data_IF_955300793955
#
_entry.id   IF_955300793955
#
_cell.length_a   1.000
_cell.length_b   1.000
_cell.length_c   1.000
_cell.angle_alpha   90.00
_cell.angle_beta   90.00
_cell.angle_gamma   90.00
#
_symmetry.space_group_name_H-M   'P 1'
#
loop_
_entity.id
_entity.type
_entity.pdbx_description
1 polymer ?
#
# COMPACT_ATOMS: atom_id res chain seq x y z
N UNK A 1 13.79 45.43 -26.00
CA UNK A 1 12.72 44.76 -25.38
C UNK A 1 13.71 43.56 -25.08
N UNK A 2 14.08 43.02 -24.14
CA UNK A 2 15.62 41.92 -23.20
C UNK A 2 14.56 40.83 -22.95
N UNK A 3 15.11 39.65 -23.83
CA UNK A 3 14.87 38.38 -23.48
C UNK A 3 15.19 37.72 -22.18
N UNK A 4 14.51 37.33 -21.64
CA UNK A 4 14.66 36.71 -20.34
C UNK A 4 15.42 35.36 -20.24
N UNK A 5 16.58 34.82 -20.27
CA UNK A 5 16.79 33.82 -20.30
C UNK A 5 17.35 33.41 -18.92
N UNK A 6 16.53 32.58 -18.23
CA UNK A 6 16.09 31.87 -17.16
C UNK A 6 16.76 30.53 -17.19
N UNK A 7 18.27 30.71 -16.67
CA UNK A 7 19.27 30.37 -16.30
C UNK A 7 18.75 29.11 -15.52
N UNK A 8 18.77 27.68 -16.06
CA UNK A 8 18.56 26.73 -15.10
C UNK A 8 19.46 26.36 -13.78
N UNK A 9 18.54 26.85 -13.21
CA UNK A 9 19.10 26.71 -11.52
C UNK A 9 19.87 25.18 -11.12
N UNK A 10 21.06 25.77 -10.74
CA UNK A 10 21.94 24.52 -10.42
C UNK A 10 21.13 23.49 -9.37
N UNK A 11 21.03 22.00 -9.60
CA UNK A 11 20.61 21.52 -8.68
C UNK A 11 21.38 22.00 -6.90
N UNK A 12 20.34 21.99 -5.73
CA UNK A 12 20.85 22.15 -4.57
C UNK A 12 21.59 21.15 -4.34
N UNK A 13 22.78 21.18 -3.74
CA UNK A 13 23.85 20.60 -3.32
C UNK A 13 23.14 19.77 -2.30
N UNK A 14 23.58 18.55 -2.45
CA UNK A 14 23.12 17.34 -2.13
C UNK A 14 22.48 17.30 -0.28
N UNK A 15 21.73 17.85 0.26
CA UNK A 15 21.51 17.77 1.91
C UNK A 15 22.23 16.57 2.19
N UNK A 16 22.58 16.48 3.33
CA UNK A 16 23.29 15.48 3.95
C UNK A 16 21.95 14.47 4.04
N UNK A 17 22.27 13.21 3.89
CA UNK A 17 21.18 12.13 4.14
C UNK A 17 20.87 11.75 5.74
N UNK A 18 19.63 12.16 5.74
CA UNK A 18 18.47 12.16 6.75
C UNK A 18 18.82 10.69 7.43
N UNK A 19 19.13 10.62 8.89
CA UNK A 19 19.06 9.54 9.77
C UNK A 19 17.58 9.20 9.68
N UNK A 20 17.56 7.59 10.14
CA UNK A 20 16.43 6.82 10.06
C UNK A 20 15.81 7.17 11.07
N UNK A 21 15.69 8.04 12.07
CA UNK A 21 14.99 8.78 13.47
C UNK A 21 14.54 10.11 12.99
N UNK A 22 15.23 11.27 12.45
CA UNK A 22 14.76 11.99 11.71
C UNK A 22 13.74 11.85 10.96
N UNK A 23 13.74 10.67 9.86
CA UNK A 23 12.48 10.72 8.53
C UNK A 23 11.20 10.10 9.94
N UNK A 24 11.53 9.65 10.59
CA UNK A 24 10.65 9.10 11.38
C UNK A 24 9.71 10.27 12.58
N UNK A 25 10.84 11.31 13.15
CA UNK A 25 10.12 11.86 13.87
C UNK A 25 9.52 13.47 13.20
N UNK A 26 10.49 13.45 11.80
CA UNK A 26 9.74 14.80 11.21
C UNK A 26 8.47 14.24 10.26
N UNK A 27 8.08 13.05 10.96
CA UNK A 27 6.50 11.93 10.02
C UNK A 27 6.09 12.13 9.13
N UNK A 28 7.79 12.03 8.11
CA UNK A 28 7.82 11.45 6.96
C UNK A 28 7.51 9.32 6.88
N UNK A 29 8.09 8.81 7.48
CA UNK A 29 7.95 7.25 7.50
C UNK A 29 6.34 6.92 7.64
N UNK A 30 5.99 6.21 6.48
CA UNK A 30 5.02 5.69 6.51
C UNK A 30 4.52 3.87 6.86
N UNK A 31 5.97 3.53 7.53
CA UNK A 31 6.42 2.21 8.00
C UNK A 31 6.43 0.80 6.67
N UNK A 32 7.18 1.23 5.30
CA UNK A 32 6.75 0.46 4.23
C UNK A 32 7.71 -0.98 4.71
N UNK A 33 8.75 -0.82 5.28
CA UNK A 33 10.16 -1.92 5.68
C UNK A 33 11.74 -2.34 5.44
N UNK A 34 11.37 -0.87 3.82
CA UNK A 34 12.11 -1.54 2.78
C UNK A 34 13.85 -0.75 3.42
N UNK A 35 13.90 -0.17 4.52
CA UNK A 35 14.83 0.00 5.30
C UNK A 35 15.65 -1.12 6.33
N UNK A 36 14.86 -1.95 6.41
CA UNK A 36 14.62 -3.22 7.46
C UNK A 36 15.50 -3.97 6.66
N UNK A 37 15.08 -4.44 5.58
CA UNK A 37 15.01 -5.57 4.20
C UNK A 37 16.72 -4.52 3.73
N UNK A 38 17.25 -3.51 3.72
CA UNK A 38 18.07 -3.01 3.15
C UNK A 38 19.41 -3.48 4.52
N UNK A 39 19.15 -2.64 5.70
CA UNK A 39 20.22 -2.65 6.85
C UNK A 39 20.20 -3.98 7.15
N UNK A 40 19.30 -5.08 7.39
CA UNK A 40 19.43 -6.14 7.87
C UNK A 40 19.01 -6.29 9.36
N UNK A 41 19.98 -6.68 9.79
CA UNK A 41 19.78 -6.96 11.37
C UNK A 41 19.80 -6.20 12.06
N UNK A 42 20.58 -4.29 11.45
CA UNK A 42 21.27 -3.34 11.92
C UNK A 42 19.55 -2.43 12.48
N UNK A 43 18.69 -2.64 11.96
CA UNK A 43 16.97 -1.97 11.46
C UNK A 43 15.95 -3.01 12.11
N UNK A 44 15.38 -2.34 13.07
CA UNK A 44 14.18 -3.44 13.58
C UNK A 44 13.19 -2.61 13.12
N UNK A 45 12.01 -3.37 12.59
CA UNK A 45 10.74 -2.96 12.13
C UNK A 45 9.69 -3.14 13.49
N UNK A 46 8.73 -1.86 14.59
CA UNK A 46 8.33 -1.82 15.63
C UNK A 46 6.99 -1.52 15.80
N UNK A 47 6.13 -2.04 16.43
CA UNK A 47 4.93 -1.19 16.11
C UNK A 47 4.41 -0.06 17.39
N UNK A 48 4.65 1.06 17.40
CA UNK A 48 4.41 2.63 18.43
C UNK A 48 3.42 2.53 19.00
N UNK A 49 3.33 2.98 20.28
CA UNK A 49 1.82 3.17 20.86
C UNK A 49 0.69 3.46 20.40
N UNK A 50 0.58 4.48 19.17
CA UNK A 50 -0.10 4.75 18.11
C UNK A 50 -0.71 3.72 17.58
N UNK A 51 -0.03 2.39 17.45
CA UNK A 51 0.15 1.27 16.24
C UNK A 51 0.16 1.69 15.13
N UNK A 52 1.61 2.06 15.03
CA UNK A 52 2.25 2.71 13.64
C UNK A 52 3.62 1.77 13.74
N UNK A 53 3.85 0.86 12.47
CA UNK A 53 5.17 0.16 12.32
C UNK A 53 5.55 1.28 11.69
N UNK A 54 7.17 1.17 12.68
CA UNK A 54 8.28 2.26 12.27
C UNK A 54 9.83 1.32 12.70
N UNK A 55 10.78 1.62 11.58
CA UNK A 55 12.29 1.44 11.95
C UNK A 55 12.72 2.08 13.10
N UNK A 56 13.50 1.12 14.14
CA UNK A 56 14.32 1.41 15.19
C UNK A 56 16.14 1.47 14.36
N UNK A 57 16.57 1.93 14.97
CA UNK A 57 17.97 1.88 14.87
C UNK A 57 18.62 0.68 15.64
N UNK A 58 19.48 -0.17 15.89
CA UNK A 58 19.75 -1.12 16.52
C UNK A 58 21.43 -0.74 16.37
N UNK A 59 21.50 -0.72 15.78
CA UNK A 59 23.09 -0.58 15.40
C UNK A 59 23.52 0.87 14.31
N UNK A 60 24.56 1.82 14.93
CA UNK A 60 24.70 3.09 13.91
C UNK A 60 25.02 2.42 12.37
N UNK A 61 24.54 2.98 11.17
CA UNK A 61 24.09 2.97 10.25
C UNK A 61 25.21 3.44 9.12
N UNK A 62 26.51 2.92 8.32
CA UNK A 62 26.99 3.27 7.83
C UNK A 62 26.40 4.57 6.89
N UNK A 63 27.44 5.80 6.74
CA UNK A 63 26.97 6.62 5.62
C UNK A 63 26.51 6.65 3.82
N UNK A 64 27.52 5.14 3.63
CA UNK A 64 26.83 4.34 2.34
C UNK A 64 25.25 4.18 2.51
N UNK A 65 25.21 3.03 3.64
CA UNK A 65 23.86 2.73 3.66
C UNK A 65 22.67 3.57 3.51
N UNK A 66 23.06 4.61 4.95
CA UNK A 66 22.23 5.57 5.10
C UNK A 66 21.70 6.29 3.29
N UNK A 67 22.82 6.31 2.61
CA UNK A 67 22.41 7.20 1.51
C UNK A 67 21.78 6.43 0.78
N UNK A 68 22.05 5.10 0.88
CA UNK A 68 21.19 4.13 -0.55
C UNK A 68 19.49 4.42 0.39
N UNK A 69 19.05 3.98 1.36
CA UNK A 69 17.92 4.53 2.31
C UNK A 69 17.60 5.66 1.68
N UNK A 70 18.36 6.79 1.85
CA UNK A 70 17.35 7.93 1.67
C UNK A 70 17.17 8.15 0.06
N UNK A 71 17.98 7.82 -0.59
CA UNK A 71 17.53 7.57 -2.31
C UNK A 71 16.52 6.50 -2.67
N UNK A 72 15.90 5.61 -1.80
CA UNK A 72 15.38 4.87 -1.92
C UNK A 72 13.57 5.20 -1.03
N UNK A 73 14.01 5.91 0.15
CA UNK A 73 12.59 5.89 0.99
C UNK A 73 11.94 6.79 0.46
N UNK A 74 10.65 6.13 0.59
CA UNK A 74 9.50 7.02 -0.23
C UNK A 74 8.53 7.95 0.48
N UNK A 75 9.55 8.41 1.79
CA UNK A 75 9.05 9.71 2.83
C UNK A 75 10.20 11.02 2.69
N UNK A 76 11.37 10.39 1.77
CA UNK A 76 12.13 11.13 1.30
C UNK A 76 12.18 11.77 -0.18
N UNK A 77 11.89 10.95 -0.83
CA UNK A 77 11.96 10.62 -2.51
C UNK A 77 10.68 10.54 -3.00
N UNK A 78 10.00 10.93 -3.70
CA UNK A 78 8.70 11.26 -4.47
C UNK A 78 9.00 11.13 -5.90
N UNK A 79 9.34 10.13 -6.90
CA UNK A 79 9.07 10.91 -8.31
C UNK A 79 7.86 10.17 -8.85
N UNK A 80 7.43 10.89 -9.70
CA UNK A 80 6.38 9.87 -10.69
C UNK A 80 7.23 9.37 -11.69
N UNK A 81 6.41 8.71 -12.75
CA UNK A 81 6.61 7.86 -14.15
C UNK A 81 8.38 8.69 -14.79
N UNK A 82 9.58 7.72 -14.92
CA UNK A 82 10.45 8.26 -15.67
C UNK A 82 9.50 8.76 -16.66
N UNK A 83 10.12 9.74 -17.97
CA UNK A 83 9.36 10.29 -18.91
C UNK A 83 9.55 9.09 -20.22
N UNK A 84 10.65 8.33 -20.10
CA UNK A 84 11.45 7.25 -20.92
C UNK A 84 9.99 6.21 -20.88
N UNK A 85 9.69 5.91 -19.67
CA UNK A 85 8.37 4.94 -19.47
C UNK A 85 7.22 4.86 -19.90
N UNK A 86 7.02 6.96 -20.32
CA UNK A 86 5.89 6.86 -20.53
C UNK A 86 5.32 6.67 -22.18
N UNK A 87 4.26 6.17 -22.53
CA UNK A 87 4.20 5.78 -23.51
C UNK A 87 3.65 6.66 -24.39
N UNK A 88 3.74 7.01 -25.69
CA UNK A 88 2.77 8.27 -26.68
C UNK A 88 1.44 8.25 -26.36
N UNK A 89 0.97 7.13 -26.46
CA UNK A 89 -0.48 6.67 -26.70
C UNK A 89 -0.72 7.45 -25.28
N UNK A 90 0.25 7.42 -23.91
CA UNK A 90 -0.82 8.06 -22.49
C UNK A 90 -1.52 9.43 -22.70
N UNK A 91 -2.52 8.75 -22.57
CA UNK A 91 -3.32 10.91 -22.21
C UNK A 91 -2.81 10.90 -20.89
N UNK A 92 -2.36 12.65 -21.30
CA UNK A 92 -1.79 13.16 -19.59
C UNK A 92 -2.96 14.16 -19.53
N UNK A 93 -3.44 13.06 -18.14
CA UNK A 93 -4.40 13.66 -17.51
C UNK A 93 -3.81 14.92 -16.25
N UNK A 94 -4.35 15.37 -15.57
CA UNK A 94 -4.38 16.47 -14.99
C UNK A 94 -4.27 15.78 -13.33
N UNK A 95 -5.12 15.06 -13.41
CA UNK A 95 -5.75 14.22 -11.82
C UNK A 95 -5.14 12.73 -11.89
N UNK A 96 -4.87 12.44 -12.86
CA UNK A 96 -4.53 10.74 -13.50
C UNK A 96 -3.25 10.98 -13.71
N UNK A 97 -2.61 11.78 -14.15
CA UNK A 97 -1.00 11.76 -14.79
C UNK A 97 -1.16 11.14 -15.67
N UNK A 98 -0.56 10.62 -16.24
CA UNK A 98 0.17 9.55 -17.67
C UNK A 98 -0.70 8.33 -17.42
N UNK A 99 -1.38 8.36 -18.57
CA UNK A 99 -2.59 7.11 -18.28
C UNK A 99 -2.91 6.65 -19.69
N UNK A 100 -2.58 5.71 -20.08
CA UNK A 100 -2.68 4.56 -21.70
C UNK A 100 -4.30 4.59 -21.49
N UNK A 101 -5.58 4.33 -20.21
CA UNK A 101 -6.55 4.09 -20.32
C UNK A 101 -6.90 4.08 -18.51
N UNK A 102 -8.18 4.63 -18.99
CA UNK A 102 -9.41 4.40 -17.74
C UNK A 102 -10.85 3.68 -18.27
N UNK A 103 -11.10 2.65 -17.29
CA UNK A 103 -12.20 1.95 -17.64
C UNK A 103 -12.93 1.62 -16.24
N UNK A 104 -14.28 1.68 -15.92
CA UNK A 104 -14.64 0.93 -15.43
C UNK A 104 -14.94 -0.68 -15.43
N UNK A 105 -14.70 -1.50 -14.06
CA UNK A 105 -14.75 -2.81 -14.12
C UNK A 105 -14.88 -3.41 -12.64
N UNK A 106 -14.81 -4.57 -12.60
CA UNK A 106 -15.05 -5.87 -11.55
C UNK A 106 -14.67 -7.22 -12.11
N UNK A 107 -14.26 -7.57 -11.29
CA UNK A 107 -14.19 -9.50 -11.19
C UNK A 107 -15.34 -10.00 -11.75
N UNK A 108 -14.67 -11.00 -12.57
CA UNK A 108 -16.11 -11.53 -13.46
C UNK A 108 -16.60 -12.96 -12.54
N UNK A 109 -15.33 -13.43 -11.40
CA UNK A 109 -15.78 -14.15 -10.92
C UNK A 109 -16.24 -13.33 -9.61
N UNK A 110 -18.06 -14.25 -9.13
CA UNK A 110 -18.92 -13.39 -8.31
C UNK A 110 -18.34 -13.57 -6.97
N UNK A 111 -17.66 -14.67 -6.54
CA UNK A 111 -16.51 -14.77 -5.49
C UNK A 111 -16.20 -13.67 -5.39
N UNK A 112 -14.83 -13.61 -6.06
CA UNK A 112 -14.17 -12.96 -6.08
C UNK A 112 -14.16 -11.34 -5.96
N UNK A 113 -15.51 -11.13 -6.80
CA UNK A 113 -16.27 -9.81 -6.48
C UNK A 113 -16.90 -9.40 -4.70
N UNK A 114 -17.54 -10.69 -4.51
CA UNK A 114 -17.91 -10.39 -2.94
C UNK A 114 -17.23 -10.15 -2.33
N UNK A 115 -16.08 -10.92 -2.00
CA UNK A 115 -15.18 -11.22 -1.14
C UNK A 115 -13.97 -9.98 -1.05
N UNK A 116 -14.04 -9.16 -2.16
CA UNK A 116 -12.77 -8.47 -2.32
C UNK A 116 -13.75 -7.06 -1.88
N UNK A 117 -12.42 -5.98 -1.96
CA UNK A 117 -12.84 -4.00 -1.71
C UNK A 117 -13.14 -3.88 -3.10
N UNK A 118 -14.35 -3.25 -3.19
CA UNK A 118 -14.53 -2.68 -4.55
C UNK A 118 -14.85 -3.68 -5.43
N UNK A 119 -14.86 -3.80 -6.67
CA UNK A 119 -14.73 -4.67 -7.61
C UNK A 119 -13.82 -5.70 -7.60
N UNK A 120 -13.46 -6.49 -6.99
CA UNK A 120 -12.01 -7.48 -6.49
C UNK A 120 -11.26 -7.68 -7.61
N UNK A 121 -10.90 -6.26 -8.68
CA UNK A 121 -10.24 -5.89 -9.69
C UNK A 121 -8.67 -6.73 -9.30
N UNK A 122 -8.02 -6.51 -7.88
CA UNK A 122 -6.61 -6.67 -7.80
C UNK A 122 -6.26 -8.06 -7.00
N UNK A 123 -7.52 -8.32 -6.86
CA UNK A 123 -7.47 -9.67 -6.41
C UNK A 123 -7.80 -10.74 -7.05
N UNK A 124 -8.93 -10.70 -8.54
CA UNK A 124 -8.54 -10.87 -9.78
C UNK A 124 -7.20 -11.33 -10.64
N UNK A 125 -6.82 -9.96 -10.50
CA UNK A 125 -5.47 -9.88 -11.42
C UNK A 125 -4.76 -10.70 -10.75
N UNK A 126 -4.15 -10.34 -9.42
CA UNK A 126 -2.87 -11.64 -8.55
C UNK A 126 -3.51 -13.04 -8.98
N UNK A 127 -4.68 -13.47 -9.15
CA UNK A 127 -5.38 -14.78 -9.81
C UNK A 127 -4.78 -15.19 -10.71
N UNK A 128 -4.80 -14.08 -11.54
CA UNK A 128 -4.87 -14.51 -12.95
C UNK A 128 -3.15 -14.61 -13.84
N UNK A 129 -2.54 -13.75 -12.89
CA UNK A 129 -0.89 -13.36 -13.00
C UNK A 129 -0.38 -15.12 -12.42
N UNK A 130 -1.25 -15.16 -11.62
CA UNK A 130 -0.63 -17.23 -10.87
C UNK A 130 -1.06 -18.11 -11.93
N UNK A 131 -2.23 -17.98 -12.30
CA UNK A 131 -2.85 -18.73 -12.90
C UNK A 131 -2.36 -19.61 -14.72
N UNK A 132 -2.33 -18.52 -15.17
CA UNK A 132 -1.08 -17.99 -16.81
C UNK A 132 0.38 -18.52 -16.59
N UNK A 133 0.53 -18.47 -15.16
CA UNK A 133 2.18 -18.89 -14.99
C UNK A 133 3.28 -17.41 -15.61
N UNK A 134 2.75 -16.22 -15.53
CA UNK A 134 3.12 -15.08 -15.79
C UNK A 134 4.31 -14.65 -14.77
N UNK A 135 4.07 -15.01 -12.94
CA UNK A 135 4.61 -14.64 -12.11
C UNK A 135 4.79 -16.20 -11.42
N UNK A 136 5.40 -16.27 -10.45
CA UNK A 136 5.76 -17.61 -9.52
C UNK A 136 4.78 -17.22 -7.92
N UNK A 137 4.35 -16.36 -7.91
CA UNK A 137 4.34 -15.32 -6.14
C UNK A 137 3.52 -14.41 -6.33
N UNK A 138 2.66 -13.96 -5.88
CA UNK A 138 1.86 -12.08 -5.74
C UNK A 138 2.67 -12.09 -4.00
N UNK A 139 3.47 -10.78 -4.10
CA UNK A 139 3.98 -10.21 -2.46
C UNK A 139 2.83 -9.49 -2.59
N UNK A 140 2.30 -9.31 -1.25
CA UNK A 140 0.82 -8.69 -0.66
C UNK A 140 0.81 -8.64 0.61
N UNK A 141 0.10 -8.12 1.15
CA UNK A 141 -0.70 -7.92 2.33
C UNK A 141 -1.87 -9.04 2.53
N UNK A 142 -2.00 -9.26 4.16
CA UNK A 142 -3.30 -10.02 4.53
C UNK A 142 -3.59 -9.80 5.91
N UNK A 143 -4.56 -9.49 6.65
CA UNK A 143 -4.20 -10.32 8.23
C UNK A 143 -3.74 -11.21 8.54
N UNK A 144 -2.99 -10.60 9.99
CA UNK A 144 -2.84 -11.45 10.81
C UNK A 144 -3.88 -12.80 11.38
N UNK A 145 -2.98 -14.13 11.67
CA UNK A 145 -4.14 -15.18 11.91
C UNK A 145 -4.49 -15.15 13.75
N UNK A 146 -3.22 -14.10 13.85
CA UNK A 146 -2.75 -14.47 15.56
C UNK A 146 -3.43 -13.23 16.50
N UNK A 147 -3.25 -12.00 14.98
CA UNK A 147 -3.54 -10.75 15.91
C UNK A 147 -4.45 -9.82 14.62
N UNK A 148 -5.92 -10.29 14.39
CA UNK A 148 -6.42 -9.93 13.14
C UNK A 148 -6.64 -8.80 12.54
N UNK A 149 -6.65 -7.79 13.80
CA UNK A 149 -6.08 -6.15 13.35
C UNK A 149 -4.82 -5.87 13.06
N UNK A 150 -4.21 -6.55 12.91
CA UNK A 150 -2.49 -6.49 12.42
C UNK A 150 -2.81 -6.97 10.87
N UNK A 151 -1.58 -6.20 10.10
CA UNK A 151 -1.86 -6.47 8.63
C UNK A 151 -0.08 -7.02 9.04
N UNK A 152 0.37 -8.10 7.75
CA UNK A 152 1.25 -9.33 7.59
C UNK A 152 1.47 -9.11 6.10
N UNK A 153 2.58 -9.18 5.99
CA UNK A 153 3.49 -8.93 4.29
C UNK A 153 3.13 -10.84 3.92
N UNK A 154 2.50 -11.03 2.74
CA UNK A 154 2.32 -12.37 2.53
C UNK A 154 2.70 -12.72 1.21
N UNK A 155 3.69 -13.66 1.09
CA UNK A 155 3.76 -14.68 -0.50
C UNK A 155 2.63 -15.39 -0.92
N UNK A 156 1.90 -15.28 -2.02
CA UNK A 156 0.64 -15.79 -1.99
C UNK A 156 0.81 -16.75 -3.85
N UNK A 157 1.18 -18.54 -3.45
CA UNK A 157 1.73 -18.98 -4.78
C UNK A 157 0.45 -19.70 -5.10
N UNK A 158 -0.82 -19.36 -5.14
CA UNK A 158 -2.00 -20.00 -5.78
C UNK A 158 -3.23 -19.08 -5.66
N UNK A 159 -4.51 -19.62 -6.68
CA UNK A 159 -5.20 -18.33 -6.64
C UNK A 159 -6.09 -18.32 -5.31
N UNK A 160 -6.54 -19.05 -4.62
CA UNK A 160 -6.46 -19.48 -3.23
C UNK A 160 -6.06 -18.78 -1.93
N UNK A 161 -4.80 -18.90 -1.95
CA UNK A 161 -3.90 -17.92 -0.97
C UNK A 161 -4.18 -16.62 -1.45
N UNK A 162 -4.29 -15.61 -2.80
CA UNK A 162 -4.15 -14.40 -3.55
C UNK A 162 -5.76 -13.71 -2.68
N UNK A 163 -6.75 -15.08 -2.62
CA UNK A 163 -8.14 -14.81 -2.52
C UNK A 163 -8.48 -14.77 -0.50
N UNK A 164 -7.78 -15.44 -0.14
CA UNK A 164 -7.60 -15.35 1.19
C UNK A 164 -6.87 -14.10 1.70
N UNK A 165 -6.11 -13.50 0.97
CA UNK A 165 -5.78 -12.29 1.58
C UNK A 165 -5.86 -10.78 1.14
N UNK A 166 -7.60 -11.31 0.31
CA UNK A 166 -8.40 -10.54 -0.13
C UNK A 166 -9.34 -9.36 0.55
N UNK A 167 -9.26 -8.75 0.92
CA UNK A 167 -9.81 -7.03 1.72
C UNK A 167 -8.74 -5.95 2.05
N UNK A 168 -9.64 -4.82 2.50
CA UNK A 168 -9.18 -3.56 2.62
C UNK A 168 -8.26 -4.00 4.18
N UNK A 169 -6.87 -3.13 3.90
CA UNK A 169 -6.11 -3.36 5.42
C UNK A 169 -5.69 -1.74 5.25
N UNK A 170 -6.57 -1.00 6.44
CA UNK A 170 -6.62 0.28 6.62
C UNK A 170 -5.19 0.77 7.97
N UNK A 171 -4.72 -0.15 8.33
CA UNK A 171 -3.76 -0.18 9.42
C UNK A 171 -2.38 -0.40 9.13
N UNK A 172 -1.90 -0.27 9.70
CA UNK A 172 0.19 0.04 9.79
C UNK A 172 0.47 -1.45 8.65
N UNK A 173 1.33 -1.40 7.88
CA UNK A 173 1.75 -2.34 6.83
C UNK A 173 3.31 -1.85 6.59
N UNK A 174 4.50 -3.43 7.23
CA UNK A 174 6.01 -3.28 6.37
C UNK A 174 5.84 -4.37 5.31
N UNK A 175 5.14 -4.43 4.30
CA UNK A 175 5.05 -5.07 2.97
C UNK A 175 6.59 -5.13 2.47
N UNK A 176 7.37 -4.59 2.54
CA UNK A 176 8.67 -4.34 2.55
C UNK A 176 9.81 -4.74 3.12
N UNK A 177 9.23 -5.44 4.33
CA UNK A 177 10.63 -5.86 5.53
C UNK A 177 11.72 -6.75 5.37
N UNK A 178 11.22 -7.78 3.64
CA UNK A 178 12.12 -8.88 3.54
C UNK A 178 12.63 -8.86 2.14
N UNK A 179 11.78 -7.64 1.76
CA UNK A 179 12.21 -7.68 0.20
C UNK A 179 13.16 -7.90 -0.55
N UNK A 180 15.05 -8.10 -0.22
CA UNK A 180 15.81 -8.60 -0.30
C UNK A 180 15.82 -9.95 -0.54
N UNK A 181 15.48 -10.38 0.65
CA UNK A 181 15.72 -11.75 0.68
C UNK A 181 14.53 -12.47 -0.78
N UNK A 182 13.39 -11.97 -0.83
CA UNK A 182 12.57 -12.13 -1.80
C UNK A 182 13.47 -11.92 -3.48
N UNK A 183 13.55 -11.23 -3.54
CA UNK A 183 14.94 -10.82 -4.70
C UNK A 183 15.55 -11.97 -4.86
N UNK A 184 16.11 -12.44 -4.31
CA UNK A 184 17.54 -13.41 -3.63
C UNK A 184 17.00 -14.33 -4.24
N UNK A 185 15.53 -14.48 -4.53
CA UNK A 185 14.98 -15.86 -4.64
C UNK A 185 14.96 -16.36 -5.82
N UNK A 186 15.12 -14.94 -6.83
CA UNK A 186 15.77 -15.07 -8.41
C UNK A 186 14.42 -15.68 -9.43
N UNK A 187 12.94 -15.48 -8.58
CA UNK A 187 11.80 -15.70 -9.05
C UNK A 187 11.03 -14.60 -9.05
N UNK A 188 10.36 -14.76 -10.66
CA UNK A 188 9.17 -13.67 -10.96
C UNK A 188 7.70 -13.47 -9.99
N UNK A 189 7.78 -12.19 -9.84
CA UNK A 189 6.84 -11.98 -8.72
C UNK A 189 6.00 -10.80 -9.34
N UNK A 190 4.80 -10.78 -8.87
CA UNK A 190 3.35 -9.63 -8.80
C UNK A 190 3.80 -8.52 -7.16
N UNK A 191 4.06 -7.30 -7.42
CA UNK A 191 3.58 -6.71 -6.15
C UNK A 191 2.26 -6.44 -6.20
N UNK A 192 1.14 -6.07 -5.38
CA UNK A 192 0.32 -5.44 -5.03
C UNK A 192 0.29 -4.97 -3.42
N UNK A 193 0.36 -3.46 -3.59
CA UNK A 193 0.73 -2.80 -2.62
C UNK A 193 0.16 -1.18 -2.61
N UNK A 194 0.83 -0.65 -1.32
CA UNK A 194 0.16 0.64 -1.19
C UNK A 194 1.14 1.83 -2.05
N UNK A 195 0.36 2.66 -2.45
CA UNK A 195 1.41 3.79 -3.78
C UNK A 195 2.65 3.87 -3.29
N UNK A 196 2.73 4.29 -1.84
CA UNK A 196 3.99 4.72 -1.22
C UNK A 196 5.21 3.51 -1.18
N UNK A 197 4.48 2.50 -1.07
CA UNK A 197 5.52 1.27 -1.27
C UNK A 197 5.89 0.65 -2.69
N UNK A 198 4.94 0.79 -3.66
CA UNK A 198 5.73 0.86 -5.20
C UNK A 198 6.41 1.75 -5.55
N UNK A 199 6.05 3.27 -4.91
CA UNK A 199 7.38 4.21 -4.94
C UNK A 199 8.68 3.65 -4.36
N UNK A 200 8.52 3.22 -3.50
CA UNK A 200 9.55 2.48 -2.78
C UNK A 200 10.73 1.84 -3.69
N UNK A 201 9.63 0.48 -3.99
CA UNK A 201 10.72 -0.32 -4.81
C UNK A 201 10.88 0.12 -6.33
N UNK A 202 10.25 1.26 -6.97
CA UNK A 202 10.85 1.92 -8.04
C UNK A 202 11.56 2.67 -8.02
N UNK A 203 11.71 3.51 -6.81
CA UNK A 203 13.20 3.63 -6.69
C UNK A 203 14.50 2.72 -6.44
N UNK A 204 14.11 1.93 -5.43
CA UNK A 204 15.33 0.67 -5.54
C UNK A 204 15.88 0.36 -6.61
N UNK A 205 14.52 -0.18 -7.41
CA UNK A 205 14.70 -0.67 -9.30
C UNK A 205 16.08 0.44 -10.00
N UNK A 206 16.37 1.51 -9.25
CA UNK A 206 17.54 2.57 -10.29
C UNK A 206 18.57 2.10 -9.32
N UNK A 207 18.70 1.47 -8.06
CA UNK A 207 19.81 0.69 -7.67
C UNK A 207 20.07 -0.59 -7.93
N UNK A 208 19.69 -1.63 -7.98
CA UNK A 208 19.01 -2.65 -8.15
C UNK A 208 18.33 -3.22 -9.08
N UNK A 209 19.20 -3.63 -10.31
CA UNK A 209 18.40 -4.45 -11.72
C UNK A 209 17.63 -5.69 -11.22
N UNK A 210 18.09 -6.14 -10.03
CA UNK A 210 17.04 -7.35 -9.90
C UNK A 210 15.26 -7.03 -9.87
N UNK A 211 15.28 -5.89 -8.98
CA UNK A 211 13.56 -5.57 -9.24
C UNK A 211 13.43 -5.26 -10.49
N UNK A 212 13.20 -4.98 -11.68
CA UNK A 212 12.97 -5.17 -12.68
C UNK A 212 12.83 -6.39 -13.59
N UNK A 213 14.07 -6.98 -13.23
CA UNK A 213 14.15 -8.47 -13.85
C UNK A 213 13.49 -9.06 -13.16
N UNK A 214 12.58 -9.20 -11.66
CA UNK A 214 12.03 -10.43 -11.34
C UNK A 214 10.97 -9.77 -10.73
N UNK A 215 10.02 -8.51 -10.50
CA UNK A 215 9.30 -7.49 -9.94
C UNK A 215 8.57 -7.58 -11.21
N UNK A 216 7.58 -8.58 -12.12
CA UNK A 216 7.28 -8.43 -13.07
C UNK A 216 5.76 -7.41 -13.59
N UNK A 217 5.37 -6.95 -12.27
CA UNK A 217 3.89 -6.40 -12.29
C UNK A 217 3.89 -5.74 -10.61
N UNK A 218 3.61 -4.25 -10.72
CA UNK A 218 3.56 -3.80 -9.87
C UNK A 218 1.80 -3.07 -9.68
N UNK A 219 1.20 -3.71 -8.87
CA UNK A 219 -0.10 -3.41 -9.08
C UNK A 219 -0.52 -2.27 -7.78
N UNK A 220 -1.38 -1.60 -7.62
CA UNK A 220 -1.49 -0.62 -7.07
C UNK A 220 -3.16 -0.26 -6.42
N UNK A 221 -3.89 0.21 -5.18
CA UNK A 221 -4.79 0.38 -4.97
C UNK A 221 -4.77 2.32 -5.07
N UNK A 222 -5.68 2.93 -5.31
CA UNK A 222 -6.02 4.55 -5.11
C UNK A 222 -6.07 4.29 -2.92
N UNK A 223 -5.50 5.12 -2.51
CA UNK A 223 -5.07 5.06 -1.23
C UNK A 223 -5.57 6.56 -0.84
N UNK A 224 -6.22 6.31 -0.04
CA UNK A 224 -7.00 8.09 0.71
C UNK A 224 -6.57 7.85 2.17
N UNK A 225 -5.00 7.69 2.50
CA UNK A 225 -4.37 7.49 3.58
C UNK A 225 -4.62 5.86 4.74
N UNK A 226 -3.57 6.12 5.53
CA UNK A 226 -3.32 4.87 6.47
C UNK A 226 -3.62 5.67 7.53
N UNK A 227 -4.23 4.97 8.28
CA UNK A 227 -5.14 5.02 9.69
C UNK A 227 -3.99 4.58 10.82
N UNK A 228 -3.70 5.32 12.30
CA UNK A 228 -3.34 4.35 12.65
C UNK A 228 -4.12 3.66 13.38
N UNK A 229 -3.32 2.48 14.23
CA UNK A 229 -4.77 1.22 14.74
C UNK A 229 -5.39 1.27 15.71
N UNK A 230 -4.95 2.89 16.61
CA UNK A 230 -5.74 2.96 17.44
C UNK A 230 -7.22 3.84 17.00
N UNK A 231 -7.42 3.45 15.51
CA UNK A 231 -8.93 4.29 14.86
C UNK A 231 -9.40 2.76 15.21
N UNK A 232 -9.02 1.78 14.98
CA UNK A 232 -9.59 0.06 14.81
C UNK A 232 -9.76 -0.33 16.18
N UNK A 233 -8.81 0.09 17.39
CA UNK A 233 -9.05 0.28 18.57
C UNK A 233 -10.57 0.71 18.98
N UNK A 234 -10.50 2.21 18.77
CA UNK A 234 -12.00 2.72 18.92
C UNK A 234 -13.32 1.88 18.35
N UNK A 235 -13.15 1.27 17.05
CA UNK A 235 -14.35 0.34 16.97
C UNK A 235 -14.87 -0.64 17.78
N UNK A 236 -13.42 -1.69 18.57
CA UNK A 236 -13.79 -2.38 19.47
C UNK A 236 -14.15 -1.50 20.61
N UNK A 237 -13.75 -0.69 21.32
CA UNK A 237 -14.33 -0.08 22.25
C UNK A 237 -15.58 0.89 22.02
N UNK A 238 -16.11 0.67 21.27
CA UNK A 238 -17.70 0.51 21.00
C UNK A 238 -18.35 -0.87 21.86
N UNK A 239 -18.38 -1.66 21.43
CA UNK A 239 -18.68 -3.13 22.02
C UNK A 239 -18.14 -3.88 23.20
N UNK A 240 -17.39 -3.02 23.65
CA UNK A 240 -16.51 -3.16 24.98
C UNK A 240 -15.46 -4.38 25.20
N UNK A 241 -14.66 -4.20 23.80
CA UNK A 241 -13.85 -5.49 23.43
C UNK A 241 -12.36 -5.13 23.34
N UNK A 242 -12.14 -6.34 24.20
CA UNK A 242 -10.68 -6.39 24.04
C UNK A 242 -10.13 -7.42 22.52
N UNK A 243 -8.66 -7.04 22.36
CA UNK A 243 -7.90 -7.27 20.57
C UNK A 243 -7.77 -8.49 21.26
N UNK A 244 -7.22 -9.21 22.41
CA UNK A 244 -7.36 -10.25 22.55
C UNK A 244 -8.57 -11.27 22.58
N UNK A 245 -9.44 -10.94 23.18
CA UNK A 245 -10.44 -12.31 22.29
C UNK A 245 -11.24 -11.63 20.83
N UNK A 246 -10.50 -11.18 19.77
CA UNK A 246 -10.86 -11.37 18.25
C UNK A 246 -10.23 -12.55 17.64
N UNK A 247 -11.30 -13.57 17.40
CA UNK A 247 -10.77 -14.00 15.95
C UNK A 247 -10.65 -13.73 14.81
N UNK A 248 -11.85 -12.65 14.21
CA UNK A 248 -11.88 -12.03 13.06
C UNK A 248 -11.93 -10.06 13.31
N UNK A 249 -11.14 -9.54 12.42
CA UNK A 249 -11.69 -7.84 12.13
C UNK A 249 -11.16 -7.92 10.70
N UNK A 250 -12.23 -7.39 10.06
CA UNK A 250 -12.34 -7.01 8.42
C UNK A 250 -13.24 -5.68 8.51
N UNK A 251 -12.00 -4.99 7.61
CA UNK A 251 -12.96 -3.56 7.49
C UNK A 251 -13.84 -3.48 6.65
N UNK A 252 -13.89 -3.97 5.24
CA UNK A 252 -15.10 -4.18 4.17
C UNK A 252 -14.67 -5.66 3.50
N UNK A 253 -15.76 -5.51 2.21
CA UNK A 253 -15.99 -6.48 1.69
C UNK A 253 -17.07 -7.60 1.69
N UNK A 254 -16.75 -8.54 1.33
CA UNK A 254 -18.46 -9.50 1.12
C UNK A 254 -19.44 -8.58 1.04
N UNK A 255 -19.52 -7.72 -0.39
CA UNK A 255 -20.41 -7.11 -0.39
C UNK A 255 -19.25 -5.40 -1.42
N UNK A 256 -20.49 -4.06 -1.39
CA UNK A 256 -19.50 -2.89 -1.48
C UNK A 256 -20.25 -1.94 -1.10
N UNK A 257 -19.54 -0.93 -0.52
CA UNK A 257 -18.61 -1.16 0.20
C UNK A 257 -18.61 -2.74 1.38
N UNK A 258 -19.83 -3.01 1.95
CA UNK A 258 -19.26 -3.99 2.72
C UNK A 258 -19.03 -3.91 4.43
N UNK A 259 -19.70 -4.46 5.16
CA UNK A 259 -20.07 -3.75 6.22
C UNK A 259 -18.30 -4.01 6.96
N UNK A 260 -17.92 -3.34 8.13
CA UNK A 260 -17.03 -3.71 8.94
C UNK A 260 -17.29 -4.94 10.16
N UNK A 261 -16.74 -6.11 10.03
CA UNK A 261 -17.41 -7.03 10.78
C UNK A 261 -16.10 -7.65 12.00
N UNK A 262 -16.89 -7.55 13.18
CA UNK A 262 -16.34 -8.07 13.97
C UNK A 262 -16.34 -10.03 14.60
N UNK A 263 -15.71 -10.77 14.85
CA UNK A 263 -15.86 -11.74 15.22
C UNK A 263 -14.93 -11.92 16.62
N UNK A 264 -15.52 -12.83 18.14
CA UNK A 264 -15.29 -12.96 18.73
C UNK A 264 -14.67 -14.65 18.77
N UNK A 265 -13.72 -15.14 19.91
CA UNK A 265 -13.45 -16.50 20.45
C UNK A 265 -14.79 -17.13 20.93
N UNK A 266 -15.41 -16.36 21.59
CA UNK A 266 -16.39 -16.78 21.94
C UNK A 266 -17.48 -17.20 20.96
N UNK A 267 -17.60 -16.79 19.69
CA UNK A 267 -18.38 -16.39 18.83
C UNK A 267 -19.60 -15.38 18.60
N UNK A 268 -19.66 -14.71 19.61
CA UNK A 268 -20.27 -13.31 19.17
C UNK A 268 -19.72 -12.63 18.31
N UNK A 269 -20.71 -11.58 17.24
CA UNK A 269 -20.34 -11.02 15.78
C UNK A 269 -20.86 -9.63 16.30
N UNK A 270 -20.49 -8.73 15.37
CA UNK A 270 -20.57 -7.53 15.34
C UNK A 270 -20.17 -7.15 14.14
N UNK A 271 -21.32 -5.94 13.43
CA UNK A 271 -20.98 -5.36 12.42
C UNK A 271 -21.45 -3.95 12.26
N UNK A 272 -20.29 -2.35 12.07
CA UNK A 272 -21.02 -1.34 11.58
C UNK A 272 -20.83 -1.62 9.80
N UNK A 273 -21.84 -0.58 9.52
CA UNK A 273 -21.41 -0.36 7.80
C UNK A 273 -19.98 0.74 7.65
N UNK A 274 -19.52 0.78 6.77
CA UNK A 274 -18.65 1.56 5.94
C UNK A 274 -18.80 2.68 6.30
N UNK A 275 -19.62 3.63 6.53
CA UNK A 275 -20.49 5.08 6.60
C UNK A 275 -19.58 5.01 8.00
N UNK A 276 -20.70 3.96 9.15
CA UNK A 276 -20.51 4.61 10.49
C UNK A 276 -18.92 4.27 11.11
N UNK A 277 -18.14 3.54 10.09
CA UNK A 277 -16.78 3.93 10.00
C UNK A 277 -16.27 4.88 10.19
N UNK A 278 -16.22 5.40 9.09
CA UNK A 278 -15.76 6.31 8.11
C UNK A 278 -16.13 8.02 8.01
N UNK A 279 -17.72 8.36 8.45
CA UNK A 279 -18.28 9.38 8.35
C UNK A 279 -17.55 10.52 9.39
N UNK A 280 -16.81 10.42 10.25
CA UNK A 280 -16.15 11.06 10.84
C UNK A 280 -14.97 11.56 10.72
N UNK A 281 -14.45 12.39 9.65
CA UNK A 281 -13.07 12.42 9.67
C UNK A 281 -12.11 13.08 10.79
N UNK A 282 -12.59 13.74 11.47
CA UNK A 282 -11.87 14.13 12.52
C UNK A 282 -11.42 12.73 13.56
N UNK A 283 -12.04 11.45 13.29
CA UNK A 283 -11.47 10.15 13.73
C UNK A 283 -11.22 9.09 12.76
N UNK A 284 -10.65 9.90 11.56
CA UNK A 284 -9.41 8.81 10.74
C UNK A 284 -8.19 8.44 11.24
N UNK A 285 -7.90 9.19 12.38
CA UNK A 285 -6.57 9.04 12.25
C UNK A 285 -5.66 9.09 11.66
N UNK A 286 -5.50 9.74 10.51
CA UNK A 286 -4.63 9.44 9.40
C UNK A 286 -3.27 10.06 9.70
N UNK A 287 -2.24 9.26 9.57
CA UNK A 287 -0.45 9.49 9.95
C UNK A 287 -0.08 10.43 9.00
N UNK A 288 0.80 11.46 9.51
CA UNK A 288 1.04 12.64 9.20
C UNK A 288 1.84 12.45 7.91
N UNK A 289 2.62 11.38 7.64
CA UNK A 289 2.90 11.37 6.16
C UNK A 289 2.32 11.27 5.38
N UNK A 290 0.55 10.42 5.16
CA UNK A 290 -0.56 10.70 4.31
C UNK A 290 -0.75 11.83 4.40
N UNK A 291 -0.90 13.15 5.06
CA UNK A 291 -1.48 14.30 4.53
C UNK A 291 -0.34 15.27 3.78
N UNK A 292 0.87 14.42 3.45
CA UNK A 292 1.80 15.26 2.23
C UNK A 292 1.92 14.50 1.74
N UNK A 293 1.33 13.31 0.80
CA UNK A 293 1.63 12.19 0.41
C UNK A 293 1.16 12.75 -1.42
N UNK A 294 2.36 12.95 -2.20
CA UNK A 294 1.50 13.66 -3.69
C UNK A 294 0.89 12.52 -4.21
N UNK A 295 1.41 11.24 -4.02
CA UNK A 295 0.78 10.23 -4.72
C UNK A 295 -0.24 9.42 -4.44
N UNK A 296 -1.31 9.89 -4.33
CA UNK A 296 -2.35 8.87 -3.85
C UNK A 296 -2.86 7.83 -4.72
N UNK A 297 -2.38 7.99 -6.11
CA UNK A 297 -3.37 7.37 -7.39
C UNK A 297 -2.38 5.96 -7.18
N UNK A 298 -0.71 6.25 -7.08
CA UNK A 298 0.23 5.25 -7.84
C UNK A 298 0.87 5.48 -9.21
N UNK A 299 0.96 6.30 -9.37
CA UNK A 299 1.44 7.10 -10.76
C UNK A 299 2.50 6.35 -11.48
N UNK A 300 3.20 5.89 -10.76
CA UNK A 300 4.32 4.05 -10.55
C UNK A 300 4.48 3.10 -10.76
N UNK A 301 2.84 2.20 -10.52
CA UNK A 301 2.32 1.61 -10.74
C UNK A 301 2.41 1.01 -12.45
N UNK A 302 1.94 -0.17 -12.51
CA UNK A 302 1.96 -0.42 -14.53
C UNK A 302 0.13 -0.69 -13.99
N UNK A 303 -0.19 -0.87 -13.03
CA UNK A 303 -2.18 -0.84 -12.92
C UNK A 303 -2.40 -0.10 -11.83
N UNK A 304 -3.19 1.02 -11.32
CA UNK A 304 -4.04 1.42 -10.41
C UNK A 304 -5.29 1.41 -10.08
N UNK A 305 -5.43 1.12 -8.95
CA UNK A 305 -7.31 0.34 -9.03
C UNK A 305 -8.05 1.48 -7.91
N UNK A 306 -9.07 1.78 -8.68
CA UNK A 306 -9.62 3.06 -7.10
C UNK A 306 -10.92 2.38 -6.65
N UNK A 307 -11.85 2.65 -6.36
CA UNK A 307 -13.26 2.30 -5.66
C UNK A 307 -13.68 3.08 -6.53
N UNK A 308 -14.85 3.00 -7.47
CA UNK A 308 -15.76 3.78 -8.28
C UNK A 308 -16.84 3.54 -7.68
N UNK A 309 -17.56 5.18 -6.91
CA UNK A 309 -19.07 5.51 -6.62
C UNK A 309 -19.60 6.36 -7.60
N UNK A 310 -20.90 5.46 -7.96
CA UNK A 310 -20.90 6.07 -9.53
C UNK A 310 -21.60 7.42 -8.92
N UNK A 311 -22.73 7.51 -7.75
CA UNK A 311 -23.35 8.92 -7.25
C UNK A 311 -22.27 9.62 -6.03
N UNK A 312 -20.75 9.54 -6.47
CA UNK A 312 -19.87 10.65 -5.79
C UNK A 312 -19.45 10.12 -4.30
N UNK A 313 -20.21 8.83 -3.95
CA UNK A 313 -19.70 8.82 -2.41
C UNK A 313 -20.35 7.35 -1.95
N UNK A 314 -19.86 6.28 -1.26
CA UNK A 314 -20.09 5.24 -0.95
C UNK A 314 -22.12 4.79 -0.06
N UNK A 315 -22.84 4.33 -0.87
CA UNK A 315 -24.16 4.01 -0.27
C UNK A 315 -23.60 3.03 0.57
N UNK A 316 -24.99 2.10 1.16
CA UNK A 316 -25.23 1.11 1.72
C UNK A 316 -24.57 -0.14 0.94
N UNK A 317 -25.38 -0.27 0.00
CA UNK A 317 -25.25 -1.14 -0.89
C UNK A 317 -24.70 -0.29 -1.97
N UNK A 318 -23.76 -0.29 -2.79
CA UNK A 318 -23.36 0.16 -4.58
C UNK A 318 -22.70 -1.05 -5.29
N UNK A 319 -22.99 -0.62 -6.80
CA UNK A 319 -22.18 -1.12 -7.56
C UNK A 319 -20.79 -1.71 -6.89
N UNK A 320 -20.33 -2.92 -7.35
CA UNK A 320 -18.83 -3.53 -7.10
C UNK A 320 -18.04 -2.84 -8.03
N UNK A 321 -17.77 -1.73 -8.57
CA UNK A 321 -17.00 -1.22 -9.57
C UNK A 321 -15.74 -0.64 -9.15
N UNK A 322 -14.41 -0.77 -10.03
CA UNK A 322 -13.51 0.15 -9.61
C UNK A 322 -13.18 0.79 -10.81
N UNK A 323 -12.38 1.94 -10.27
CA UNK A 323 -11.65 2.37 -11.70
C UNK A 323 -10.20 1.57 -11.69
N UNK A 324 -10.49 1.74 -13.10
CA UNK A 324 -8.78 0.62 -13.30
C UNK A 324 -8.13 1.73 -14.17
N UNK A 325 -7.01 1.85 -14.07
CA UNK A 325 -5.69 3.11 -14.89
C UNK A 325 -4.74 2.32 -14.64
N UNK A 326 -4.35 2.19 -16.35
CA UNK A 326 -3.35 1.78 -16.94
C UNK A 326 -2.84 2.56 -17.40
#
# INVERSE_FOLDING_TARGET
>A
MGLIETSYSQAPLAADPLTLSEIVENGLCIGCGLCRSMAGRDVEMVMTPEGRERPVVLRELDKPTLAKINAVCPGTRIAGPPPAQISEAALADTVWGPVERLVLGSAADPTVRFIGSGGGTLTALGQFLLSSGRVKFVLHVAASRSMPMRTERKLSFDAASVLEGAGSRYGPAATLVDFNDILDRGEPFALIAKPCDITAVRNLARLDPRVDEHMRYALAFVCGGASDLTKSEQVLQRFGLGEDELALFRYRGHGNPGPNRIETKDGRAFEISYRQLWEDEDKWMIQPRCKICPDAIGQVADIAVSDSWLNGGPAIEDEPLNGIIV
#
